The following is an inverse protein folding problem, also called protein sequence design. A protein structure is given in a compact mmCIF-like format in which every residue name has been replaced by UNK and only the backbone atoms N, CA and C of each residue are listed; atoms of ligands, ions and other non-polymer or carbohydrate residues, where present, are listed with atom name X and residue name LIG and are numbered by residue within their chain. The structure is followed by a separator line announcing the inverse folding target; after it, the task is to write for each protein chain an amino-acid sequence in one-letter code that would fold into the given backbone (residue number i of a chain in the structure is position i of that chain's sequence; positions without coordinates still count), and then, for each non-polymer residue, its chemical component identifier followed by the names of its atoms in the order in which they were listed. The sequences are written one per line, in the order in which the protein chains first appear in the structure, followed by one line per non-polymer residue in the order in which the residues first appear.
data_IF_292618310956
#
_entry.id   IF_292618310956
#
_cell.length_a   1.000
_cell.length_b   1.000
_cell.length_c   1.000
_cell.angle_alpha   90.00
_cell.angle_beta   90.00
_cell.angle_gamma   90.00
#
_symmetry.space_group_name_H-M   'P 1'
#
loop_
_entity.id
_entity.type
_entity.pdbx_description
1 polymer ?
#
# COMPACT_ATOMS: atom_id res chain seq x y z
N UNK A 1 -4.92 14.98 15.40
CA UNK A 1 -3.76 15.06 15.41
C UNK A 1 -3.33 13.99 13.85
N UNK A 2 -2.58 14.80 13.07
CA UNK A 2 -2.20 14.17 11.71
C UNK A 2 -1.42 12.66 12.27
N UNK A 3 -1.38 11.80 11.84
CA UNK A 3 -0.89 10.58 11.96
C UNK A 3 -0.35 9.44 10.78
N UNK A 4 0.67 8.85 10.80
CA UNK A 4 1.29 7.75 9.51
C UNK A 4 0.79 6.54 10.19
N UNK A 5 0.28 6.10 8.89
CA UNK A 5 0.35 4.29 9.18
C UNK A 5 1.04 3.85 7.99
N UNK A 6 2.08 3.02 8.70
CA UNK A 6 2.81 2.65 7.23
C UNK A 6 2.11 1.33 6.88
N UNK A 7 1.99 1.23 5.35
CA UNK A 7 1.25 0.36 4.96
C UNK A 7 1.79 -1.05 4.11
N UNK A 8 1.97 -2.21 4.08
CA UNK A 8 2.63 -3.18 3.36
C UNK A 8 1.65 -4.20 2.89
N UNK A 9 2.59 -4.73 1.75
CA UNK A 9 1.99 -5.59 0.84
C UNK A 9 2.97 -6.94 1.18
N UNK A 10 2.72 -7.90 1.56
CA UNK A 10 3.52 -9.15 1.28
C UNK A 10 3.37 -10.32 0.40
N UNK A 11 4.36 -10.64 -0.16
CA UNK A 11 3.99 -11.43 -1.31
C UNK A 11 4.04 -13.34 -0.82
N UNK A 12 3.37 -13.20 -1.18
CA UNK A 12 2.09 -14.46 -0.45
C UNK A 12 0.70 -14.55 -0.31
N UNK A 13 0.50 -15.76 -0.74
CA UNK A 13 -1.32 -16.03 -0.57
C UNK A 13 -1.65 -16.96 0.70
N UNK A 14 -2.56 -17.04 1.27
CA UNK A 14 -3.33 -17.75 2.44
C UNK A 14 -3.05 -17.03 3.66
N UNK A 15 -2.60 -16.96 4.68
CA UNK A 15 -2.49 -16.57 5.93
C UNK A 15 -1.92 -14.74 5.79
N UNK A 16 -2.25 -14.03 6.89
CA UNK A 16 -1.58 -12.85 6.31
C UNK A 16 -0.52 -12.74 7.72
N UNK A 17 -0.71 -13.25 8.94
CA UNK A 17 0.55 -13.49 9.45
C UNK A 17 1.89 -14.24 9.00
N UNK A 18 1.81 -14.73 7.75
CA UNK A 18 3.18 -15.37 7.01
C UNK A 18 4.32 -14.41 7.43
N UNK A 19 5.19 -14.94 7.53
CA UNK A 19 6.47 -14.33 7.13
C UNK A 19 7.17 -14.20 5.92
N UNK A 20 7.03 -13.16 5.21
CA UNK A 20 7.40 -12.72 3.67
C UNK A 20 8.12 -11.93 3.25
N UNK A 21 8.62 -11.63 2.20
CA UNK A 21 9.21 -10.19 1.39
C UNK A 21 8.01 -9.03 1.48
N UNK A 22 8.42 -7.80 1.73
CA UNK A 22 6.92 -6.79 1.39
C UNK A 22 7.87 -6.16 0.38
N UNK A 23 6.45 -6.04 -0.48
CA UNK A 23 6.92 -5.94 -1.90
C UNK A 23 6.32 -4.50 -2.13
N UNK A 24 5.05 -4.30 -1.31
CA UNK A 24 4.63 -2.78 -0.83
C UNK A 24 4.92 -2.25 -0.26
N UNK A 25 5.71 -1.02 -0.65
CA UNK A 25 5.94 -0.31 1.27
C UNK A 25 5.36 1.05 0.86
N UNK A 26 4.46 1.52 1.64
CA UNK A 26 4.06 2.85 1.63
C UNK A 26 4.14 3.37 2.99
N UNK A 27 4.46 4.55 3.27
CA UNK A 27 3.75 5.65 4.59
C UNK A 27 3.21 6.84 3.75
N UNK A 28 1.91 6.87 4.73
CA UNK A 28 0.54 7.01 4.70
C UNK A 28 0.38 8.32 5.66
N UNK A 29 0.55 9.37 5.26
CA UNK A 29 0.59 10.65 6.34
C UNK A 29 -0.88 10.96 6.10
N UNK A 30 -1.67 10.83 7.13
CA UNK A 30 -3.55 11.29 7.13
C UNK A 30 -3.14 12.15 7.52
N UNK A 31 -3.59 13.44 7.49
CA UNK A 31 -4.42 14.36 8.22
C UNK A 31 -6.43 14.98 8.66
N UNK A 32 -6.51 14.06 9.45
CA UNK A 32 -8.11 13.91 9.81
C UNK A 32 -9.01 15.24 9.58
N UNK A 33 -8.29 16.38 9.91
CA UNK A 33 -9.38 17.80 10.31
C UNK A 33 -9.00 18.34 8.74
N UNK A 34 -7.45 18.08 7.59
CA UNK A 34 -7.71 19.16 6.82
C UNK A 34 -8.55 17.89 5.47
N UNK A 35 -8.10 16.80 6.11
CA UNK A 35 -9.10 15.71 4.84
C UNK A 35 -8.11 15.82 3.83
N UNK A 36 -6.86 15.68 4.34
CA UNK A 36 -5.36 15.43 3.43
C UNK A 36 -4.85 13.77 3.65
N UNK A 37 -4.50 13.28 2.31
CA UNK A 37 -3.45 12.26 3.22
C UNK A 37 -2.31 11.97 1.58
N UNK A 38 -1.16 11.89 2.36
CA UNK A 38 0.19 12.14 1.72
C UNK A 38 0.59 10.65 1.45
N UNK A 39 0.78 9.66 0.18
CA UNK A 39 0.77 8.57 -0.22
C UNK A 39 2.66 8.86 -0.38
N UNK A 40 3.34 8.20 0.82
CA UNK A 40 4.73 8.20 -0.12
C UNK A 40 4.96 6.88 -0.47
N UNK A 41 5.41 6.03 -1.59
CA UNK A 41 5.99 4.99 -2.04
C UNK A 41 7.66 4.47 -1.60
N UNK A 42 7.95 3.85 -0.99
CA UNK A 42 9.06 3.53 -1.05
C UNK A 42 9.44 2.37 -1.39
N UNK A 43 10.51 2.18 -2.50
CA UNK A 43 10.83 1.11 -3.35
C UNK A 43 11.37 0.25 -2.17
N UNK A 44 11.34 -1.17 -2.59
CA UNK A 44 11.30 -2.41 -1.92
C UNK A 44 12.58 -2.80 -1.80
N UNK A 45 13.47 -2.07 -3.20
CA UNK A 45 14.84 -2.58 -3.08
C UNK A 45 15.87 -1.33 -2.24
N UNK A 46 15.28 -0.65 -1.88
CA UNK A 46 15.95 0.68 -1.12
C UNK A 46 16.89 -0.26 0.01
N UNK A 47 17.88 0.79 -0.04
CA UNK A 47 18.82 0.38 1.00
C UNK A 47 18.75 0.72 2.34
N UNK A 48 18.46 0.25 3.18
CA UNK A 48 18.58 0.76 4.89
C UNK A 48 19.11 -0.22 5.59
N UNK A 49 19.50 1.11 6.77
CA UNK A 49 20.20 -0.35 7.91
C UNK A 49 18.84 -0.63 9.09
N UNK A 50 19.10 -1.75 9.24
CA UNK A 50 18.43 -3.15 9.74
C UNK A 50 18.25 -2.62 11.14
N UNK A 51 17.50 -2.31 12.02
CA UNK A 51 17.42 -1.43 13.07
C UNK A 51 17.51 -2.35 14.33
N UNK A 52 17.29 -3.91 13.95
CA UNK A 52 17.63 -4.90 14.91
C UNK A 52 19.37 -5.22 15.42
N UNK A 53 20.16 -5.05 14.11
CA UNK A 53 21.58 -4.95 14.23
C UNK A 53 22.82 -4.33 13.63
N UNK A 54 22.08 -3.03 13.01
CA UNK A 54 22.59 -1.88 12.33
C UNK A 54 23.31 -2.02 10.53
N UNK A 55 23.02 -3.41 10.52
CA UNK A 55 23.97 -3.95 9.03
C UNK A 55 22.68 -3.20 7.79
N UNK A 56 23.52 -2.99 6.44
CA UNK A 56 22.72 -2.53 5.56
C UNK A 56 22.04 -3.71 4.45
N UNK A 57 21.09 -3.60 4.69
CA UNK A 57 20.02 -4.45 3.46
C UNK A 57 19.07 -3.55 2.61
N UNK A 58 18.26 -4.62 2.01
CA UNK A 58 17.02 -4.07 1.03
C UNK A 58 15.85 -4.04 2.31
N UNK A 59 14.92 -3.10 2.01
CA UNK A 59 13.82 -2.43 2.70
C UNK A 59 12.99 -3.97 2.89
N UNK A 60 12.67 -4.51 1.54
CA UNK A 60 11.97 -5.64 1.47
C UNK A 60 12.32 -6.71 2.38
N UNK A 61 14.01 -6.94 2.37
CA UNK A 61 14.27 -8.37 3.45
C UNK A 61 13.82 -7.87 4.89
N UNK A 62 13.71 -6.81 5.75
CA UNK A 62 13.64 -6.26 6.70
C UNK A 62 12.19 -7.29 7.29
N UNK A 63 11.19 -7.27 6.36
CA UNK A 63 10.03 -8.04 7.00
C UNK A 63 10.14 -9.62 6.98
N UNK A 64 10.94 -9.95 6.64
CA UNK A 64 11.64 -11.36 7.35
C UNK A 64 11.93 -11.90 8.36
N UNK A 65 12.31 -10.56 9.66
CA UNK A 65 12.43 -10.20 10.75
C UNK A 65 10.96 -9.69 11.41
N UNK A 66 10.31 -9.78 10.70
CA UNK A 66 8.62 -9.30 11.43
C UNK A 66 8.41 -7.75 11.06
N UNK A 67 6.19 -7.36 11.12
CA UNK A 67 6.29 -6.08 10.87
C UNK A 67 7.24 -4.99 11.88
N UNK A 68 7.15 -5.75 13.07
CA UNK A 68 8.13 -4.20 13.86
C UNK A 68 9.35 -3.80 13.55
N UNK A 69 10.65 -5.21 12.59
CA UNK A 69 12.00 -4.80 12.13
C UNK A 69 11.68 -3.64 11.04
N UNK A 70 10.56 -3.87 10.31
CA UNK A 70 10.64 -3.03 9.38
C UNK A 70 10.01 -1.44 9.76
N UNK A 71 9.09 -1.50 10.71
CA UNK A 71 8.51 0.04 11.07
C UNK A 71 9.93 0.38 11.36
N UNK A 72 10.45 0.18 12.61
CA UNK A 72 11.80 0.51 13.49
C UNK A 72 12.70 0.91 12.06
N UNK A 73 12.73 0.38 11.25
CA UNK A 73 13.94 0.30 10.22
C UNK A 73 13.71 1.91 9.45
N UNK A 74 12.60 1.64 9.21
CA UNK A 74 11.42 2.82 8.22
C UNK A 74 12.12 4.19 9.04
N UNK A 75 11.25 4.18 10.61
CA UNK A 75 11.07 5.47 11.26
C UNK A 75 12.75 5.71 11.26
N UNK A 76 14.06 5.22 11.39
CA UNK A 76 15.24 5.17 11.70
C UNK A 76 15.55 5.66 10.04
N UNK A 77 15.23 5.40 9.46
CA UNK A 77 15.77 5.55 7.97
C UNK A 77 14.59 7.14 7.17
N UNK A 78 14.04 7.58 7.82
CA UNK A 78 13.20 8.66 7.64
C UNK A 78 13.35 9.70 8.69
N UNK A 79 13.66 9.34 9.52
CA UNK A 79 13.87 10.30 10.85
C UNK A 79 12.11 10.67 11.09
N UNK A 80 11.02 9.95 11.45
CA UNK A 80 9.61 9.77 11.91
C UNK A 80 9.04 9.02 12.52
N UNK A 81 7.94 9.20 12.92
CA UNK A 81 7.56 7.54 13.42
C UNK A 81 5.94 7.39 13.42
N UNK A 82 5.98 6.00 12.68
CA UNK A 82 4.61 5.47 12.38
C UNK A 82 4.07 5.09 13.55
N UNK A 83 2.60 5.75 13.38
CA UNK A 83 1.25 5.48 14.61
C UNK A 83 0.99 4.35 14.60
N UNK A 84 0.63 3.45 13.36
CA UNK A 84 -0.20 2.72 12.88
C UNK A 84 0.48 1.75 12.20
N UNK A 85 -0.05 0.49 11.50
CA UNK A 85 0.35 -0.03 10.20
C UNK A 85 -0.67 -0.98 9.59
N UNK A 86 -0.46 -1.36 8.64
CA UNK A 86 -1.48 -1.83 7.97
C UNK A 86 -0.83 -3.02 7.18
N UNK A 87 -1.08 -4.34 7.49
CA UNK A 87 0.03 -5.51 6.73
C UNK A 87 -1.14 -6.31 5.82
N UNK A 88 -0.95 -6.85 4.27
CA UNK A 88 -1.75 -7.39 4.12
C UNK A 88 -1.11 -8.72 2.99
N UNK A 89 -1.69 -9.34 2.44
CA UNK A 89 -1.05 -9.94 1.27
C UNK A 89 -2.08 -10.27 0.02
N UNK A 90 -1.74 -11.19 -1.06
CA UNK A 90 -2.79 -11.41 -2.30
C UNK A 90 -3.68 -11.53 -1.72
N UNK A 91 -4.41 -12.72 -1.58
CA UNK A 91 -5.18 -13.20 -0.88
C UNK A 91 -6.21 -12.14 0.08
N UNK A 92 -5.50 -11.34 0.85
CA UNK A 92 -6.33 -9.82 1.30
C UNK A 92 -6.54 -9.22 0.78
N UNK A 93 -5.96 -8.60 -0.15
CA UNK A 93 -6.04 -7.36 -1.04
C UNK A 93 -7.16 -7.70 -1.85
N UNK A 94 -7.00 -8.99 -2.97
CA UNK A 94 -8.23 -9.08 -3.57
C UNK A 94 -9.23 -9.23 -2.86
N UNK A 95 -9.64 -9.91 -2.03
CA UNK A 95 -10.79 -10.16 -0.83
C UNK A 95 -11.92 -8.55 -0.30
N UNK A 96 -10.71 -7.58 -0.23
CA UNK A 96 -10.83 -6.52 0.23
C UNK A 96 -11.39 -5.65 -1.13
N UNK A 97 -10.69 -5.88 -2.27
CA UNK A 97 -10.80 -5.26 -3.28
C UNK A 97 -12.50 -5.53 -3.78
N UNK A 98 -12.65 -6.98 -3.72
CA UNK A 98 -14.39 -7.51 -3.85
C UNK A 98 -14.98 -7.38 -2.77
N UNK A 99 -14.80 -7.27 -1.61
CA UNK A 99 -15.96 -6.86 -0.30
C UNK A 99 -16.56 -5.45 -0.86
N UNK A 100 -15.31 -4.65 -1.33
CA UNK A 100 -15.58 -3.34 -1.73
C UNK A 100 -17.09 -3.07 -3.11
N UNK A 101 -16.45 -4.19 -3.23
CA UNK A 101 -17.65 -4.12 -5.00
C UNK A 101 -16.66 -3.66 -5.84
N UNK A 102 -15.65 -3.99 -6.62
CA UNK A 102 -14.39 -3.44 -7.14
C UNK A 102 -13.94 -2.08 -6.52
N UNK A 103 -12.77 -1.47 -7.73
CA UNK A 103 -12.16 -0.06 -7.52
C UNK A 103 -12.40 0.18 -9.07
N UNK A 104 -12.16 1.45 -9.48
CA UNK A 104 -12.55 1.92 -10.43
C UNK A 104 -10.77 2.93 -10.20
N UNK A 105 -9.95 2.52 -11.54
CA UNK A 105 -8.81 3.22 -12.01
C UNK A 105 -8.41 3.38 -13.11
N UNK A 106 -7.67 4.76 -12.97
CA UNK A 106 -7.61 5.36 -14.07
C UNK A 106 -5.82 5.31 -14.59
N UNK A 107 -5.56 4.22 -15.63
CA UNK A 107 -4.42 3.54 -16.36
C UNK A 107 -3.82 4.98 -17.10
N UNK A 108 -2.52 5.49 -16.75
CA UNK A 108 -1.89 5.96 -17.60
C UNK A 108 -1.76 5.29 -19.37
N UNK A 109 -1.73 3.98 -18.87
CA UNK A 109 -1.21 3.14 -20.39
C UNK A 109 -2.25 1.98 -20.37
N UNK A 110 -2.08 1.54 -21.79
CA UNK A 110 -3.13 0.22 -21.96
C UNK A 110 -1.78 -0.49 -22.47
N UNK A 111 -2.38 -1.54 -21.91
CA UNK A 111 -1.16 -3.08 -21.81
C UNK A 111 -1.80 -4.43 -21.17
N UNK A 112 -1.37 -5.56 -21.57
CA UNK A 112 -1.77 -6.83 -20.87
C UNK A 112 -0.98 -7.27 -20.12
N UNK A 113 -1.34 -7.65 -18.71
CA UNK A 113 -1.06 -7.90 -17.39
C UNK A 113 -0.28 -9.39 -17.94
N UNK A 114 1.07 -9.54 -17.21
CA UNK A 114 1.64 -10.65 -17.44
C UNK A 114 1.35 -11.69 -16.24
N UNK A 115 0.30 -11.88 -15.63
CA UNK A 115 -0.47 -12.36 -14.98
C UNK A 115 -1.57 -12.77 -15.08
N UNK A 116 -2.71 -13.54 -14.96
CA UNK A 116 -4.17 -13.49 -15.96
C UNK A 116 -4.08 -12.89 -16.94
N UNK A 117 -3.58 -12.63 -17.65
CA UNK A 117 -3.60 -11.84 -19.03
C UNK A 117 -4.95 -10.83 -19.22
N UNK A 118 -5.22 -10.05 -18.33
CA UNK A 118 -6.13 -8.82 -18.09
C UNK A 118 -5.46 -7.77 -19.08
N UNK A 119 -6.75 -7.82 -19.98
CA UNK A 119 -6.49 -6.53 -20.66
C UNK A 119 -6.67 -4.91 -20.02
N UNK A 120 -5.73 -4.17 -19.80
CA UNK A 120 -5.97 -2.82 -19.49
C UNK A 120 -6.23 -1.87 -20.03
N UNK A 121 -6.87 -0.91 -20.38
CA UNK A 121 -7.02 0.13 -21.61
C UNK A 121 -6.44 1.53 -20.74
N UNK A 122 -6.13 2.18 -21.63
CA UNK A 122 -5.46 3.64 -21.29
C UNK A 122 -7.07 4.47 -20.80
N UNK A 123 -6.96 4.96 -19.19
CA UNK A 123 -7.77 5.32 -18.97
C UNK A 123 -8.42 4.50 -18.02
N UNK A 124 -10.41 4.75 -17.94
CA UNK A 124 -10.92 4.35 -16.79
C UNK A 124 -10.86 2.99 -16.91
N UNK A 125 -10.37 1.84 -15.66
CA UNK A 125 -10.94 0.65 -15.55
C UNK A 125 -11.44 0.35 -14.58
N UNK A 126 -12.74 -0.61 -14.35
CA UNK A 126 -13.01 -1.20 -13.67
C UNK A 126 -12.71 -2.87 -12.48
N UNK A 127 -12.32 -2.69 -11.61
CA UNK A 127 -11.21 -3.97 -11.77
C UNK A 127 -12.08 -4.51 -10.67
N UNK A 128 -11.95 -6.33 -10.52
CA UNK A 128 -12.23 -6.97 -9.33
C UNK A 128 -10.87 -7.18 -8.22
N UNK A 129 -11.04 -7.81 -7.53
CA UNK A 129 -9.46 -7.91 -6.72
C UNK A 129 -8.59 -9.26 -7.46
N UNK A 130 -9.07 -9.92 -8.40
CA UNK A 130 -7.97 -10.43 -9.31
C UNK A 130 -7.49 -9.45 -10.32
N UNK A 131 -8.00 -8.69 -11.35
CA UNK A 131 -7.53 -7.45 -11.62
C UNK A 131 -7.02 -6.78 -11.36
N UNK A 132 -7.17 -6.19 -10.33
CA UNK A 132 -6.66 -5.24 -9.67
C UNK A 132 -5.04 -5.83 -8.84
N UNK A 133 -4.80 -6.90 -8.60
CA UNK A 133 -4.06 -7.83 -8.24
C UNK A 133 -2.90 -7.79 -9.15
N UNK A 134 -3.62 -8.14 -10.32
CA UNK A 134 -2.92 -8.70 -11.49
C UNK A 134 -2.24 -7.19 -11.83
N UNK A 135 -3.02 -6.03 -11.76
CA UNK A 135 -2.47 -4.32 -12.52
C UNK A 135 -1.52 -4.45 -11.49
N UNK A 136 -1.38 -4.17 -9.77
CA UNK A 136 -0.18 -3.68 -9.16
C UNK A 136 0.65 -4.66 -9.09
N UNK A 137 0.70 -5.86 -9.94
CA UNK A 137 2.17 -6.80 -10.16
C UNK A 137 2.69 -6.29 -11.20
N UNK A 138 1.76 -5.89 -12.37
CA UNK A 138 3.26 -5.60 -13.48
C UNK A 138 3.97 -4.63 -13.38
N UNK A 139 4.76 -5.63 -14.38
CA UNK A 139 5.51 -4.53 -14.50
C UNK A 139 6.81 -4.68 -15.71
N UNK A 140 6.86 -5.77 -16.18
CA UNK A 140 7.63 -6.06 -17.92
C UNK A 140 6.82 -5.12 -18.78
N UNK A 141 5.01 -4.98 -18.33
CA UNK A 141 4.53 -4.38 -19.35
C UNK A 141 4.70 -2.65 -20.21
N UNK A 142 5.32 -2.58 -18.80
CA UNK A 142 5.08 -0.62 -18.34
C UNK A 142 6.57 -0.05 -18.35
N UNK A 143 6.45 0.93 -19.34
CA UNK A 143 8.17 1.66 -19.11
C UNK A 143 8.56 2.01 -18.58
N UNK A 144 8.70 2.04 -17.41
CA UNK A 144 9.51 2.52 -16.08
C UNK A 144 9.54 0.96 -15.20
N UNK A 145 8.76 0.31 -15.71
CA UNK A 145 8.85 -1.26 -15.00
C UNK A 145 8.80 -1.49 -13.34
N UNK A 146 9.49 -1.04 -12.44
CA UNK A 146 9.72 -0.97 -10.79
C UNK A 146 8.73 0.06 -10.77
N UNK A 147 9.25 1.35 -11.50
CA UNK A 147 8.54 2.82 -10.45
C UNK A 147 7.37 2.71 -11.07
N UNK A 148 6.74 2.59 -12.19
CA UNK A 148 5.40 2.11 -12.31
C UNK A 148 4.46 1.28 -11.59
N UNK A 149 5.47 0.50 -11.43
CA UNK A 149 4.39 -0.84 -10.57
C UNK A 149 4.23 0.25 -9.16
N UNK A 150 5.37 0.66 -8.67
CA UNK A 150 5.42 2.02 -7.64
C UNK A 150 4.05 2.84 -7.35
N UNK A 151 3.85 2.94 -8.64
CA UNK A 151 2.69 4.03 -9.25
C UNK A 151 1.40 3.75 -9.39
N UNK A 152 1.62 2.56 -10.02
CA UNK A 152 0.23 1.40 -10.05
C UNK A 152 -0.37 1.05 -8.62
N UNK A 153 0.39 0.74 -7.58
CA UNK A 153 0.08 0.17 -6.07
C UNK A 153 -0.27 1.81 -5.62
N UNK A 154 0.13 2.60 -5.46
CA UNK A 154 -0.61 4.51 -5.29
C UNK A 154 -1.76 4.51 -5.84
N UNK A 155 -2.24 4.55 -7.26
CA UNK A 155 -3.38 4.35 -7.72
C UNK A 155 -4.41 3.67 -6.57
N UNK A 156 -3.87 2.21 -7.15
CA UNK A 156 -4.87 1.34 -6.27
C UNK A 156 -5.43 1.85 -5.13
N UNK A 157 -4.53 2.06 -4.28
CA UNK A 157 -4.41 2.73 -2.38
C UNK A 157 -5.74 4.23 -2.60
N UNK A 158 -5.26 4.82 -3.77
CA UNK A 158 -6.21 5.87 -3.98
C UNK A 158 -7.70 5.59 -3.88
N UNK A 159 -7.65 4.24 -5.12
CA UNK A 159 -9.40 3.99 -5.13
C UNK A 159 -9.98 3.41 -4.55
N UNK A 160 -9.32 2.49 -3.70
CA UNK A 160 -9.50 1.91 -2.14
C UNK A 160 -10.46 2.91 -1.60
N UNK A 161 -9.47 3.92 -1.22
CA UNK A 161 -9.71 4.90 0.04
C UNK A 161 -11.32 5.80 -0.80
N UNK A 162 -10.73 6.23 -1.81
CA UNK A 162 -12.39 6.60 -2.31
C UNK A 162 -13.26 5.92 -2.35
N UNK A 163 -13.09 4.66 -2.59
CA UNK A 163 -14.13 3.81 -2.06
C UNK A 163 -14.97 3.66 -1.11
N UNK A 164 -14.08 3.24 -0.26
CA UNK A 164 -14.19 2.86 1.48
C UNK A 164 -14.81 4.10 1.83
N UNK A 165 -14.51 5.70 1.52
CA UNK A 165 -15.26 6.78 2.22
C UNK A 165 -16.44 7.02 1.35
N UNK A 166 -16.78 6.39 0.51
CA UNK A 166 -17.85 6.96 -0.59
C UNK A 166 -19.31 6.53 0.03
N UNK A 167 -20.77 7.16 0.20
CA UNK A 167 -21.70 7.04 0.89
C UNK A 167 -22.20 5.19 1.39
N UNK A 168 -22.56 4.57 0.15
CA UNK A 168 -22.49 3.37 -0.18
C UNK A 168 -21.73 2.10 0.51
N UNK A 169 -20.61 2.67 0.78
CA UNK A 169 -19.53 2.06 1.56
C UNK A 169 -19.81 2.29 3.21
N UNK A 170 -19.13 3.39 3.40
CA UNK A 170 -18.98 4.14 4.65
C UNK A 170 -20.80 4.25 5.58
N UNK A 171 -21.30 3.97 5.09
CA UNK A 171 -23.21 3.43 6.00
C UNK A 171 -22.71 2.80 6.42
N UNK A 172 -22.07 1.27 5.65
CA UNK A 172 -21.96 -0.14 5.44
C UNK A 172 -21.13 -0.73 6.09
N UNK A 173 -20.25 0.27 6.78
CA UNK A 173 -18.81 -0.42 6.89
C UNK A 173 -18.41 -1.45 7.82
N UNK A 174 -19.90 -1.64 8.91
CA UNK A 174 -19.78 -2.63 9.98
C UNK A 174 -19.74 -4.03 9.29
N UNK A 175 -20.50 -4.11 7.76
CA UNK A 175 -20.48 -5.50 7.22
C UNK A 175 -19.52 -5.77 6.23
N UNK A 176 -18.75 -4.51 6.00
CA UNK A 176 -17.67 -4.32 5.02
C UNK A 176 -16.43 -5.45 6.08
N UNK A 177 -15.95 -4.60 6.95
CA UNK A 177 -15.03 -5.07 8.19
C UNK A 177 -15.57 -6.51 8.50
N UNK A 178 -16.82 -6.66 9.02
CA UNK A 178 -16.90 -8.35 8.97
C UNK A 178 -16.67 -8.84 7.52
N UNK A 179 -16.56 -8.52 6.13
CA UNK A 179 -15.92 -9.53 5.35
C UNK A 179 -14.38 -9.56 5.37
N UNK A 180 -13.99 -8.28 5.58
CA UNK A 180 -12.35 -8.38 5.16
C UNK A 180 -11.93 -8.95 6.63
N UNK A 181 -12.31 -9.22 7.68
CA UNK A 181 -11.79 -10.01 8.67
C UNK A 181 -10.95 -10.80 8.19
N UNK A 182 -9.66 -10.71 9.20
CA UNK A 182 -8.41 -11.72 8.24
C UNK A 182 -7.95 -11.47 6.92
N UNK A 183 -8.14 -10.54 6.36
CA UNK A 183 -7.62 -10.03 5.24
C UNK A 183 -6.34 -9.21 5.70
N UNK A 184 -6.27 -8.47 6.76
CA UNK A 184 -5.21 -7.53 7.00
C UNK A 184 -4.50 -7.86 8.33
N UNK A 185 -3.98 -7.13 8.83
CA UNK A 185 -3.57 -6.82 10.05
C UNK A 185 -2.55 -5.69 10.53
N UNK A 186 -3.29 -5.09 12.08
CA UNK A 186 -2.98 -3.89 12.07
C UNK A 186 -3.46 -3.30 13.58
N UNK A 187 -2.44 -2.48 14.62
CA UNK A 187 -2.27 -2.13 15.57
C UNK A 187 -3.21 -0.84 15.58
N UNK A 188 -4.05 -0.35 15.17
CA UNK A 188 -5.09 0.37 14.79
C UNK A 188 -6.06 -0.02 15.83
N UNK A 189 -6.76 0.08 17.02
CA UNK A 189 -7.75 -0.31 17.60
C UNK A 189 -9.24 0.03 16.86
N UNK A 190 -10.38 -1.30 17.38
CA UNK A 190 -11.53 -0.87 16.64
C UNK A 190 -12.33 0.42 17.02
N UNK A 191 -12.09 1.16 18.06
CA UNK A 191 -12.28 2.66 18.63
C UNK A 191 -11.75 3.43 18.05
N UNK A 192 -10.95 3.70 17.34
CA UNK A 192 -9.86 4.69 15.96
C UNK A 192 -10.35 4.11 15.14
N UNK A 193 -10.55 3.08 14.32
CA UNK A 193 -11.55 2.93 12.95
C UNK A 193 -12.95 3.85 13.24
N UNK A 194 -13.39 3.35 14.10
CA UNK A 194 -14.76 3.95 14.28
C UNK A 194 -14.84 5.34 14.51
N UNK A 195 -13.98 5.85 15.57
CA UNK A 195 -13.46 7.28 14.96
C UNK A 195 -13.49 8.09 13.64
N UNK A 196 -12.59 7.14 13.09
CA UNK A 196 -12.58 7.80 11.40
C UNK A 196 -13.38 7.43 10.46
N UNK A 197 -14.21 6.69 10.60
CA UNK A 197 -15.38 6.04 10.17
C UNK A 197 -16.83 7.14 10.25
N UNK A 198 -17.13 7.79 11.98
CA UNK A 198 -18.10 8.65 12.47
C UNK A 198 -17.41 9.98 11.78
N UNK A 199 -16.09 10.42 11.57
CA UNK A 199 -15.97 11.33 11.45
C UNK A 199 -16.10 11.95 9.88
N UNK A 200 -15.91 10.86 8.69
CA UNK A 200 -16.61 11.01 7.62
C UNK A 200 -17.94 10.91 7.44
N UNK A 201 -18.57 10.31 8.30
CA UNK A 201 -19.74 10.47 8.25
C UNK A 201 -20.33 11.45 8.57
N UNK A 202 -20.10 12.06 9.50
CA UNK A 202 -20.21 13.80 10.12
C UNK A 202 -20.24 14.96 9.09
N UNK A 203 -19.82 14.58 7.74
CA UNK A 203 -19.30 15.84 6.82
C UNK A 203 -19.21 15.48 5.31
N UNK A 204 -19.38 14.17 5.10
CA UNK A 204 -19.45 13.34 3.89
C UNK A 204 -18.08 14.15 3.11
N UNK A 205 -16.88 14.50 3.66
CA UNK A 205 -16.05 15.35 3.17
C UNK A 205 -15.15 14.45 2.13
N UNK A 206 -14.57 14.87 0.37
CA UNK A 206 -13.84 14.59 -0.18
C UNK A 206 -12.57 14.83 0.39
N UNK A 207 -11.55 13.73 0.23
CA UNK A 207 -9.90 13.72 0.58
C UNK A 207 -9.19 14.39 -0.62
N UNK A 208 -8.38 15.07 -0.54
CA UNK A 208 -7.39 15.66 -1.11
C UNK A 208 -6.12 14.66 -1.04
N UNK A 209 -5.88 13.77 -2.28
CA UNK A 209 -4.81 12.79 -1.94
C UNK A 209 -3.54 13.22 -2.79
N UNK A 210 -2.67 13.04 -2.28
CA UNK A 210 -0.73 13.32 -2.96
C UNK A 210 -0.37 12.32 -3.15
N UNK A 211 0.46 11.82 -4.17
CA UNK A 211 1.31 10.85 -4.14
C UNK A 211 2.49 11.35 -4.56
N UNK A 212 4.07 10.55 -3.87
CA UNK A 212 5.25 10.62 -3.89
C UNK A 212 5.78 9.07 -4.05
N UNK A 213 6.87 9.09 -4.88
CA UNK A 213 7.17 7.80 -5.05
C UNK A 213 8.93 8.62 -4.65
N UNK A 214 9.35 7.90 -3.85
CA UNK A 214 11.01 7.76 -3.44
C UNK A 214 11.70 7.43 -4.69
N UNK A 215 12.67 8.26 -4.79
CA UNK A 215 13.70 7.83 -5.90
C UNK A 215 15.39 7.11 -5.34
N UNK A 216 16.36 6.90 -6.28
CA UNK A 216 17.13 7.50 -5.88
C UNK A 216 18.33 6.48 -7.31
N UNK A 217 19.15 6.44 -7.13
CA UNK A 217 20.99 6.13 -7.50
C UNK A 217 20.45 4.23 -7.36
N UNK A 218 20.26 3.46 -8.83
CA UNK A 218 21.23 2.07 -8.83
C UNK A 218 22.51 1.77 -8.43
N UNK A 219 22.47 1.08 -7.16
CA UNK A 219 23.78 0.48 -7.36
C UNK A 219 23.89 -1.00 -7.05
N UNK A 220 24.59 -1.24 -8.20
CA UNK A 220 24.95 -2.77 -8.58
C UNK A 220 26.26 -3.23 -7.21
N UNK A 221 25.43 -3.54 -5.97
CA UNK A 221 26.35 -4.68 -5.01
C UNK A 221 25.94 -6.28 -5.76
N UNK A 222 27.10 -6.52 -5.64
CA UNK A 222 27.55 -8.34 -6.39
C UNK A 222 26.52 -8.88 -6.55
N UNK A 223 25.17 -8.97 -6.42
CA UNK A 223 24.15 -9.88 -7.71
C UNK A 223 22.94 -9.30 -7.10
N UNK A 224 22.50 -8.35 -7.00
CA UNK A 224 21.57 -7.38 -6.32
C UNK A 224 21.27 -5.46 -7.12
N UNK A 225 20.66 -5.41 -7.59
CA UNK A 225 19.93 -3.66 -7.55
C UNK A 225 19.57 -3.50 -6.27
N UNK A 226 20.46 -2.31 -5.81
CA UNK A 226 19.89 -1.85 -4.29
C UNK A 226 19.63 -0.07 -4.88
N UNK A 227 18.94 0.31 -4.01
CA UNK A 227 18.42 1.52 -4.51
C UNK A 227 19.06 2.43 -3.61
N UNK A 228 20.17 3.51 -3.92
CA UNK A 228 19.95 4.19 -2.69
C UNK A 228 18.94 6.01 -2.69
N UNK A 229 18.12 6.34 -1.62
CA UNK A 229 17.83 7.66 -1.74
C UNK A 229 19.09 8.57 -1.17
N UNK A 230 19.21 9.82 -1.97
CA UNK A 230 19.50 10.94 -1.51
C UNK A 230 18.60 11.82 -1.39
N UNK A 231 18.63 11.74 0.15
CA UNK A 231 17.81 12.59 1.12
C UNK A 231 18.72 14.09 0.77
#
# INVERSE_FOLDING_TARGET
NPFIVYMTGIDTYGTVSAISRADVNLAVCVSPIQKQILIVSIPRDTQITLHKNGKMDKLTHSAMYGINETIYSIEDFLDLKVNYYAKTNFSGITNIIDALGGVTIDSPYEFTTLHGHYHINKGINEMDGDKALCFVRERYALPSGDFDRGRNQQRLLKAMINKAVSPKIITNYSNILQAVEGCFETNMSSEDIKSLVQMQLDDMSKWKMYNVQLTGDPEISYKTYIFRILI
#
